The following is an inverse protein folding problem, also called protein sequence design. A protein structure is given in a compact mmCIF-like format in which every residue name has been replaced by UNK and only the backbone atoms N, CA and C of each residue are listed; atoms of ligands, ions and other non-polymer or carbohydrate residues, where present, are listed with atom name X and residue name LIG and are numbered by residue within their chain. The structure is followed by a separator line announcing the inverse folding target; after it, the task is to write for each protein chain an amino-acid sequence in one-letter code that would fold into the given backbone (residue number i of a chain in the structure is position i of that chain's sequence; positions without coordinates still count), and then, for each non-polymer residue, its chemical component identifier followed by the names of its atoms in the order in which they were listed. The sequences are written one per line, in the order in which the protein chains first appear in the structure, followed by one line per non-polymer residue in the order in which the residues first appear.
data_IF_041577812288
#
_entry.id   IF_041577812288
#
_cell.length_a   1.000
_cell.length_b   1.000
_cell.length_c   1.000
_cell.angle_alpha   90.00
_cell.angle_beta   90.00
_cell.angle_gamma   90.00
#
_symmetry.space_group_name_H-M   'P 1'
#
loop_
_entity.id
_entity.type
_entity.pdbx_description
1 polymer ?
#
# COMPACT_ATOMS: atom_id res chain seq x y z
N UNK A 1 -4.01 -5.37 7.05
CA UNK A 1 -3.63 -4.71 5.53
C UNK A 1 -3.88 -3.16 6.17
N UNK A 2 -2.82 -2.51 6.01
CA UNK A 2 -3.06 -0.96 6.28
C UNK A 2 -3.17 -0.73 4.87
N UNK A 3 -3.61 0.84 4.84
CA UNK A 3 -3.70 1.50 3.80
C UNK A 3 -2.70 1.64 2.45
N UNK A 4 -1.45 1.65 2.66
CA UNK A 4 -0.71 1.32 1.86
C UNK A 4 -0.84 0.55 0.70
N UNK A 5 -0.72 -0.93 1.58
CA UNK A 5 -1.07 -2.53 1.30
C UNK A 5 -2.61 -2.02 0.35
N UNK A 6 -3.61 -1.51 0.89
CA UNK A 6 -4.65 -1.18 0.43
C UNK A 6 -4.80 -1.11 -1.03
N UNK A 7 -3.82 0.43 -1.12
CA UNK A 7 -4.03 1.15 -2.41
C UNK A 7 -2.75 0.62 -3.27
N UNK A 8 -1.95 0.23 -2.81
CA UNK A 8 -0.92 -0.33 -4.02
C UNK A 8 -1.96 -2.16 -4.74
N UNK A 9 -2.28 -2.42 -3.46
CA UNK A 9 -3.35 -3.63 -4.39
C UNK A 9 -4.46 -3.11 -5.08
N UNK A 10 -5.07 -1.88 -5.68
CA UNK A 10 -5.45 -1.28 -6.45
C UNK A 10 -5.00 -1.08 -7.39
N UNK A 11 -3.52 -0.51 -7.76
CA UNK A 11 -2.74 -0.53 -8.47
C UNK A 11 -2.60 -1.89 -9.32
N UNK A 12 -2.33 -3.04 -8.39
CA UNK A 12 -1.85 -3.96 -9.03
C UNK A 12 -2.98 -5.18 -9.73
N UNK A 13 -4.66 -4.53 -9.00
CA UNK A 13 -5.73 -5.12 -10.02
C UNK A 13 -6.53 -4.31 -10.96
N UNK A 14 -5.71 -3.26 -10.79
CA UNK A 14 -6.28 -2.07 -12.14
C UNK A 14 -5.78 -1.12 -12.55
N UNK A 15 -4.31 -2.18 -13.45
CA UNK A 15 -3.39 -1.07 -13.99
C UNK A 15 -3.94 -0.27 -14.93
N UNK A 16 -4.72 -0.18 -15.56
CA UNK A 16 -5.23 0.76 -16.18
C UNK A 16 -5.92 2.22 -15.52
N UNK A 17 -6.31 2.04 -14.67
CA UNK A 17 -6.81 3.32 -13.87
C UNK A 17 -5.54 4.09 -13.74
N UNK A 18 -5.75 5.63 -13.95
CA UNK A 18 -4.53 7.09 -13.56
C UNK A 18 -4.52 6.98 -12.60
N UNK A 19 -3.43 7.39 -11.88
CA UNK A 19 -2.97 7.88 -10.49
C UNK A 19 -3.95 9.03 -9.65
N UNK A 20 -4.18 10.21 -10.85
CA UNK A 20 -5.18 10.81 -10.06
C UNK A 20 -6.90 10.18 -9.07
N UNK A 21 -7.23 9.10 -10.63
CA UNK A 21 -8.87 8.76 -9.80
C UNK A 21 -8.30 8.23 -8.37
N UNK A 22 -7.20 7.41 -8.16
CA UNK A 22 -6.89 6.75 -6.68
C UNK A 22 -6.35 7.30 -6.22
N UNK A 23 -5.56 8.77 -5.88
CA UNK A 23 -5.72 9.96 -5.01
C UNK A 23 -6.66 10.88 -5.50
N UNK A 24 -7.80 10.67 -5.85
CA UNK A 24 -8.82 11.52 -5.78
C UNK A 24 -9.80 10.76 -4.39
N UNK A 25 -9.84 9.46 -4.23
CA UNK A 25 -10.18 8.78 -3.59
C UNK A 25 -9.58 9.01 -2.04
N UNK A 26 -8.42 9.16 -2.40
CA UNK A 26 -7.71 9.05 -1.15
C UNK A 26 -8.64 10.36 -0.12
N UNK A 27 -9.14 11.01 -0.40
CA UNK A 27 -10.04 12.53 0.04
C UNK A 27 -11.05 11.40 1.05
N UNK A 28 -12.14 10.84 0.16
CA UNK A 28 -12.91 9.78 1.05
C UNK A 28 -12.54 8.74 2.18
N UNK A 29 -11.15 8.36 1.44
CA UNK A 29 -10.52 6.57 2.39
C UNK A 29 -10.08 7.20 3.66
N UNK A 30 -9.19 8.85 3.69
CA UNK A 30 -9.13 9.35 4.72
C UNK A 30 -10.21 9.78 5.70
N UNK A 31 -9.87 10.00 7.13
CA UNK A 31 -10.74 10.59 8.24
C UNK A 31 -10.33 11.71 9.22
N UNK A 32 -10.90 12.29 9.40
CA UNK A 32 -10.70 13.31 10.54
C UNK A 32 -9.36 13.76 10.85
N UNK A 33 -8.53 13.64 11.46
CA UNK A 33 -7.04 14.43 10.65
C UNK A 33 -6.27 14.14 9.66
N UNK A 34 -6.41 12.75 9.49
CA UNK A 34 -5.77 12.20 8.17
C UNK A 34 -6.53 13.55 6.96
N UNK A 35 -7.60 13.51 6.91
CA UNK A 35 -8.56 13.94 6.12
C UNK A 35 -7.97 15.62 5.97
N UNK A 36 -7.95 16.38 6.63
CA UNK A 36 -7.54 17.37 6.75
C UNK A 36 -6.04 17.38 6.35
N UNK A 37 -5.06 16.80 6.84
CA UNK A 37 -3.76 16.98 6.20
C UNK A 37 -3.63 16.48 4.85
N UNK A 38 -4.06 15.42 4.78
CA UNK A 38 -3.77 15.25 3.14
C UNK A 38 -4.42 16.08 2.02
N UNK A 39 -6.21 16.59 2.65
CA UNK A 39 -6.52 17.94 1.76
C UNK A 39 -5.20 19.90 1.99
N UNK A 40 -4.50 19.85 2.85
CA UNK A 40 -3.59 20.42 3.30
C UNK A 40 -2.54 20.32 1.81
N UNK A 41 -1.58 18.89 2.14
CA UNK A 41 -0.88 18.74 1.89
C UNK A 41 -0.89 18.65 -0.11
N UNK A 42 -2.36 18.49 -0.61
CA UNK A 42 -2.89 18.58 -1.58
C UNK A 42 -2.60 20.05 -2.27
N UNK A 43 -3.17 20.99 -1.43
CA UNK A 43 -3.27 22.30 -1.52
C UNK A 43 -1.85 22.42 -1.84
N UNK A 44 -1.28 22.52 -0.74
CA UNK A 44 0.59 23.07 -0.71
C UNK A 44 1.42 22.74 -2.41
N UNK A 45 1.01 21.30 -2.27
CA UNK A 45 2.44 20.33 -3.56
C UNK A 45 1.44 20.10 -4.93
N UNK A 46 0.29 20.25 -4.99
CA UNK A 46 -0.53 20.19 -6.03
C UNK A 46 -0.14 18.75 -6.31
N UNK A 47 -1.11 18.41 -7.99
CA UNK A 47 -1.54 17.31 -7.68
C UNK A 47 0.22 16.16 -7.62
N UNK A 48 0.58 14.91 -7.32
CA UNK A 48 0.97 14.14 -7.10
C UNK A 48 1.03 12.76 -7.61
N UNK A 49 2.24 12.36 -8.13
CA UNK A 49 1.76 10.63 -8.31
C UNK A 49 1.59 9.69 -6.69
N UNK A 50 1.43 8.79 -7.18
CA UNK A 50 1.12 7.74 -5.89
C UNK A 50 1.86 7.75 -5.18
N UNK A 51 3.68 7.05 -5.67
CA UNK A 51 4.85 6.92 -4.98
C UNK A 51 5.40 7.88 -3.95
N UNK A 52 4.95 9.44 -4.70
CA UNK A 52 5.26 10.15 -3.49
C UNK A 52 4.08 10.29 -2.77
N UNK A 53 3.23 10.19 -2.71
CA UNK A 53 1.70 10.14 -1.31
C UNK A 53 2.23 9.04 -0.68
N UNK A 54 2.53 7.68 -1.33
CA UNK A 54 3.12 7.06 -0.41
C UNK A 54 4.10 6.84 0.69
N UNK A 55 5.33 8.01 0.39
CA UNK A 55 6.14 8.17 1.03
C UNK A 55 5.76 9.37 2.20
N UNK A 56 5.23 9.87 1.96
CA UNK A 56 4.58 11.28 3.08
C UNK A 56 3.66 10.49 3.64
N UNK A 57 2.60 9.75 3.34
CA UNK A 57 1.95 8.66 4.17
C UNK A 57 2.81 8.20 5.26
N UNK A 58 4.15 7.41 5.03
CA UNK A 58 4.84 6.57 5.29
C UNK A 58 5.40 8.10 6.46
N UNK A 59 6.40 8.67 5.76
CA UNK A 59 6.78 9.71 7.04
C UNK A 59 5.96 10.31 7.84
N UNK A 60 4.24 10.44 7.73
CA UNK A 60 3.36 10.89 8.36
C UNK A 60 2.90 10.51 9.67
N UNK A 61 2.80 9.45 9.29
CA UNK A 61 1.58 8.07 10.00
C UNK A 61 2.69 6.96 10.45
N UNK A 62 3.58 6.42 9.54
CA UNK A 62 4.85 5.58 10.21
C UNK A 62 5.38 5.61 11.96
N UNK A 63 4.66 4.93 12.82
CA UNK A 63 5.30 4.29 13.76
C UNK A 63 6.39 3.49 13.53
N UNK A 64 7.49 4.00 14.52
CA UNK A 64 8.68 2.82 14.68
C UNK A 64 8.30 1.39 14.54
N UNK A 65 7.34 1.55 15.57
CA UNK A 65 6.36 -0.33 15.39
C UNK A 65 6.03 -0.87 13.72
N UNK A 66 5.79 0.41 13.59
CA UNK A 66 5.00 0.12 12.04
C UNK A 66 5.91 -0.41 11.07
N UNK A 67 6.79 0.28 11.14
CA UNK A 67 8.45 0.36 10.39
C UNK A 67 8.91 -1.01 9.89
N UNK A 68 9.39 -1.11 11.65
CA UNK A 68 9.57 -2.69 12.55
C UNK A 68 8.68 -3.86 11.90
N UNK A 69 7.69 -3.96 11.90
CA UNK A 69 6.70 -5.23 11.18
C UNK A 69 6.72 -5.19 9.97
N UNK A 70 6.92 -4.11 9.09
CA UNK A 70 7.17 -3.90 7.50
C UNK A 70 8.10 -4.70 7.27
N UNK A 71 9.29 -4.27 8.40
CA UNK A 71 10.74 -4.85 7.47
C UNK A 71 10.92 -6.70 8.43
N UNK A 72 10.43 -7.12 9.32
CA UNK A 72 10.00 -8.14 9.23
C UNK A 72 9.40 -8.71 9.02
N UNK A 73 8.03 -8.38 8.13
CA UNK A 73 7.30 -9.15 7.48
C UNK A 73 8.00 -9.35 5.85
N UNK A 74 9.08 -8.44 5.32
CA UNK A 74 9.52 -8.68 4.20
C UNK A 74 10.61 -9.36 4.64
N UNK A 75 11.28 -9.87 5.96
CA UNK A 75 12.99 -10.87 6.19
C UNK A 75 12.01 -12.14 6.45
N UNK A 76 10.72 -12.26 6.91
CA UNK A 76 10.10 -13.17 6.78
C UNK A 76 10.01 -14.36 5.52
N UNK A 77 9.24 -13.48 4.46
CA UNK A 77 9.17 -13.47 3.08
C UNK A 77 10.00 -13.50 2.00
N UNK A 78 11.28 -14.73 2.73
CA UNK A 78 12.72 -14.99 1.95
C UNK A 78 11.80 -15.99 1.62
N UNK A 79 12.80 -16.56 0.08
CA UNK A 79 12.80 -17.87 -0.16
C UNK A 79 13.31 -18.68 0.34
N UNK A 80 12.84 -19.63 0.73
CA UNK A 80 14.02 -20.83 1.72
C UNK A 80 14.34 -21.89 0.72
N UNK A 81 15.33 -22.36 0.93
CA UNK A 81 16.19 -22.95 0.07
C UNK A 81 15.90 -24.35 0.06
N UNK A 82 15.14 -24.72 0.78
CA UNK A 82 14.59 -26.34 1.22
C UNK A 82 13.25 -26.19 0.36
N UNK A 83 12.43 -25.66 -0.06
CA UNK A 83 11.02 -25.65 -1.14
C UNK A 83 11.83 -25.34 -2.31
N UNK A 84 11.26 -25.89 -3.29
CA UNK A 84 11.62 -25.55 -4.84
C UNK A 84 10.66 -24.44 -5.37
N UNK A 85 11.43 -23.32 -6.17
CA UNK A 85 10.79 -22.53 -5.98
C UNK A 85 9.66 -21.69 -6.35
N UNK A 86 8.81 -22.87 -7.83
CA UNK A 86 7.70 -22.39 -8.34
C UNK A 86 6.65 -22.86 -7.01
N UNK A 87 7.22 -23.74 -6.16
CA UNK A 87 6.48 -24.38 -5.15
C UNK A 87 5.87 -23.29 -3.75
N UNK A 88 7.34 -22.66 -3.53
CA UNK A 88 7.01 -21.67 -2.39
C UNK A 88 6.48 -20.02 -3.27
N UNK A 89 6.68 -19.79 -4.49
CA UNK A 89 5.92 -18.73 -5.37
C UNK A 89 4.44 -19.32 -5.19
N UNK A 90 3.90 -20.24 -5.36
CA UNK A 90 2.22 -20.83 -5.20
C UNK A 90 2.07 -20.59 -3.52
N UNK A 91 2.94 -20.76 -2.78
CA UNK A 91 2.34 -20.79 -1.68
C UNK A 91 2.12 -19.53 -0.95
N UNK A 92 3.44 -18.41 -1.52
CA UNK A 92 2.97 -16.87 -1.18
C UNK A 92 1.78 -16.56 -2.10
N UNK A 93 1.40 -17.13 -3.12
CA UNK A 93 0.43 -16.91 -3.92
C UNK A 93 -0.97 -17.06 -3.04
N UNK A 94 -0.92 -18.24 -2.50
CA UNK A 94 -2.14 -18.68 -1.45
C UNK A 94 -2.70 -17.89 -0.62
N UNK A 95 -1.96 -17.60 0.15
CA UNK A 95 -1.86 -16.34 0.95
C UNK A 95 -2.12 -15.12 1.17
N UNK A 96 -1.39 -14.74 -0.32
CA UNK A 96 -2.50 -13.78 -1.13
C UNK A 96 -3.24 -13.43 -1.77
N UNK A 97 -4.52 -13.84 -0.96
CA UNK A 97 -6.04 -14.02 -0.91
C UNK A 97 -6.55 -13.15 -2.37
N UNK A 98 -7.38 -13.63 -3.70
CA UNK A 98 -7.44 -12.44 -4.18
C UNK A 98 -8.84 -12.11 -3.46
N UNK A 99 -9.15 -10.98 -3.66
CA UNK A 99 -10.27 -10.20 -2.61
C UNK A 99 -11.31 -10.46 -4.48
N UNK A 100 -11.61 -11.59 -4.36
CA UNK A 100 -13.39 -12.07 -5.24
C UNK A 100 -14.42 -10.90 -4.29
N UNK A 101 -15.09 -10.20 -5.00
CA UNK A 101 -16.07 -9.11 -4.56
C UNK A 101 -17.22 -9.87 -5.15
N UNK A 102 -17.86 -10.43 -4.21
CA UNK A 102 -19.24 -10.80 -4.05
C UNK A 102 -20.67 -10.09 -3.67
#
# INVERSE_FOLDING_TARGET
MDIIDYIDGLFINLPSIPDYWITARLNTDFKGHASIWYTLMKEIHGRRNWPWWKSQIIQKYSDGTWIWQKTMSFENDKYSVDKDPYEWCLESLKDSKPLILK
#
